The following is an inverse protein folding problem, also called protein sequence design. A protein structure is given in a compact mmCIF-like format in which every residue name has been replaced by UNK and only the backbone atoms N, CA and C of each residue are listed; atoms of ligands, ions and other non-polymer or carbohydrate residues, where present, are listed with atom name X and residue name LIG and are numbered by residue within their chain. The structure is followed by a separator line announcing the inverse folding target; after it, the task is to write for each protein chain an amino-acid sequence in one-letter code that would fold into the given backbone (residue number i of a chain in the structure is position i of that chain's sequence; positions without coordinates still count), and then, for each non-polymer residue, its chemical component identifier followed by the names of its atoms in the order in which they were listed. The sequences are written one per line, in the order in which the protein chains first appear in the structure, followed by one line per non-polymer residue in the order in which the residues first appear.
data_IF_645148785173
#
_entry.id   IF_645148785173
#
_cell.length_a   1.000
_cell.length_b   1.000
_cell.length_c   1.000
_cell.angle_alpha   90.00
_cell.angle_beta   90.00
_cell.angle_gamma   90.00
#
_symmetry.space_group_name_H-M   'P 1'
#
loop_
_entity.id
_entity.type
_entity.pdbx_description
1 polymer ?
#
# COMPACT_ATOMS: atom_id res chain seq x y z
N UNK A 1 101.26 -61.91 -3.01
CA UNK A 1 101.98 -61.86 -1.95
C UNK A 1 100.48 -61.91 -1.55
N UNK A 2 100.39 -62.99 -0.99
CA UNK A 2 99.46 -63.40 0.04
C UNK A 2 98.61 -62.84 0.47
N UNK A 3 97.54 -63.90 0.30
CA UNK A 3 95.81 -63.82 1.10
C UNK A 3 96.45 -64.25 2.37
N UNK A 4 95.45 -65.12 3.39
CA UNK A 4 93.67 -64.96 3.14
C UNK A 4 93.13 -65.12 4.16
N UNK A 5 91.89 -65.55 4.02
CA UNK A 5 91.09 -66.45 5.29
C UNK A 5 89.74 -65.48 5.18
N UNK A 6 88.57 -66.11 5.07
CA UNK A 6 88.01 -67.22 5.13
C UNK A 6 87.24 -66.70 6.66
N UNK A 7 85.81 -67.36 6.44
CA UNK A 7 84.68 -67.66 7.44
C UNK A 7 83.50 -66.90 7.85
N UNK A 8 82.74 -67.26 6.91
CA UNK A 8 81.27 -68.16 7.11
C UNK A 8 80.94 -67.88 8.82
N UNK A 9 79.50 -67.30 8.98
CA UNK A 9 78.28 -68.44 9.15
C UNK A 9 77.30 -67.51 9.00
N UNK A 10 76.07 -68.29 8.41
CA UNK A 10 74.69 -67.21 8.90
C UNK A 10 74.50 -68.13 10.01
N UNK A 11 73.27 -67.84 11.24
CA UNK A 11 72.25 -68.28 11.02
C UNK A 11 71.36 -66.52 10.72
N UNK A 12 70.11 -66.47 10.46
CA UNK A 12 68.43 -67.31 10.92
C UNK A 12 68.37 -67.04 12.03
N UNK A 13 67.25 -66.00 11.94
CA UNK A 13 66.18 -66.04 13.19
C UNK A 13 65.18 -64.71 13.00
N UNK A 14 64.39 -64.48 12.27
CA UNK A 14 62.97 -64.48 12.61
C UNK A 14 62.42 -63.71 13.53
N UNK A 15 61.38 -63.56 13.68
CA UNK A 15 60.49 -62.05 13.14
C UNK A 15 60.02 -61.59 14.56
N UNK A 16 59.17 -60.66 13.97
CA UNK A 16 57.99 -60.28 15.26
C UNK A 16 57.72 -59.37 16.40
N UNK A 17 57.46 -58.36 15.98
CA UNK A 17 57.54 -57.37 17.26
C UNK A 17 56.85 -56.38 16.52
N UNK A 18 55.19 -56.14 16.85
CA UNK A 18 54.72 -55.84 16.38
C UNK A 18 54.52 -54.05 17.02
N UNK A 19 54.71 -52.89 16.16
CA UNK A 19 54.59 -52.16 16.68
C UNK A 19 53.29 -51.35 17.22
N UNK A 20 53.38 -51.01 18.59
CA UNK A 20 52.26 -50.68 19.19
C UNK A 20 52.30 -49.13 19.07
N UNK A 21 51.15 -48.93 17.94
CA UNK A 21 51.02 -47.49 17.55
C UNK A 21 50.00 -47.18 18.57
N UNK A 22 50.62 -45.88 19.56
CA UNK A 22 49.88 -45.35 20.83
C UNK A 22 48.96 -45.14 19.94
N UNK A 23 47.69 -45.22 19.88
CA UNK A 23 46.54 -44.48 19.45
C UNK A 23 46.56 -43.38 20.93
N UNK A 24 46.33 -42.08 20.65
CA UNK A 24 46.40 -41.39 20.83
C UNK A 24 44.86 -41.41 21.44
N UNK A 25 44.24 -41.41 22.96
CA UNK A 25 42.46 -41.62 22.72
C UNK A 25 42.27 -40.37 22.67
N UNK A 26 41.37 -40.02 21.43
CA UNK A 26 40.45 -38.51 21.30
C UNK A 26 39.43 -38.56 22.44
N UNK A 27 40.20 -37.13 22.65
CA UNK A 27 39.29 -36.54 23.43
C UNK A 27 37.50 -36.47 23.22
N UNK A 28 36.85 -37.39 23.43
CA UNK A 28 35.76 -37.71 23.23
C UNK A 28 35.23 -36.26 23.90
N UNK A 29 34.50 -35.38 23.28
CA UNK A 29 33.32 -34.05 23.68
C UNK A 29 32.33 -34.95 23.89
N UNK A 30 32.18 -35.22 25.32
CA UNK A 30 30.93 -35.82 25.77
C UNK A 30 29.64 -35.37 25.22
N UNK A 31 28.80 -35.60 24.52
CA UNK A 31 27.99 -35.33 23.92
C UNK A 31 27.18 -34.63 24.81
N UNK A 32 26.48 -35.10 25.79
CA UNK A 32 25.91 -34.86 27.38
C UNK A 32 26.71 -33.37 27.47
N UNK A 33 27.91 -33.36 27.77
CA UNK A 33 27.94 -31.28 27.97
C UNK A 33 27.66 -30.24 27.05
N UNK A 34 27.94 -31.05 25.66
CA UNK A 34 27.53 -30.30 24.29
C UNK A 34 25.69 -29.91 24.34
N UNK A 35 24.66 -30.85 24.56
CA UNK A 35 23.46 -30.99 25.09
C UNK A 35 22.91 -29.75 26.56
N UNK A 36 24.15 -29.94 26.95
CA UNK A 36 23.67 -29.39 28.59
C UNK A 36 24.19 -27.46 28.06
N UNK A 37 24.69 -27.64 27.45
CA UNK A 37 25.46 -26.05 27.34
C UNK A 37 24.59 -25.65 25.72
N UNK A 38 23.81 -26.51 25.16
CA UNK A 38 23.18 -25.95 24.00
C UNK A 38 21.21 -25.74 24.44
N UNK A 39 21.23 -26.55 25.91
CA UNK A 39 20.09 -26.21 26.64
C UNK A 39 19.76 -25.32 27.64
N UNK A 40 21.47 -24.93 27.99
CA UNK A 40 21.54 -24.00 29.42
C UNK A 40 21.15 -22.50 28.34
N UNK A 41 21.83 -22.63 27.22
CA UNK A 41 21.87 -21.26 25.91
C UNK A 41 20.23 -20.96 25.50
N UNK A 42 19.95 -21.98 24.99
CA UNK A 42 18.28 -21.76 24.48
C UNK A 42 17.52 -21.23 26.13
N UNK A 43 17.36 -21.90 27.56
CA UNK A 43 17.48 -20.93 28.24
C UNK A 43 17.46 -19.99 29.00
N UNK A 44 18.65 -19.63 28.32
CA UNK A 44 19.18 -17.98 28.56
C UNK A 44 18.98 -17.12 27.50
N UNK A 45 18.59 -17.58 26.25
CA UNK A 45 17.74 -16.90 25.15
C UNK A 45 16.47 -16.69 25.61
N UNK A 46 15.68 -17.64 26.36
CA UNK A 46 14.50 -17.61 25.99
C UNK A 46 13.93 -16.92 27.17
N UNK A 47 14.86 -16.96 28.85
CA UNK A 47 14.93 -15.78 29.59
C UNK A 47 14.82 -14.66 29.36
N UNK A 48 15.93 -14.24 28.89
CA UNK A 48 16.44 -12.82 28.05
C UNK A 48 14.91 -12.81 27.22
N UNK A 49 14.81 -13.18 26.45
CA UNK A 49 13.41 -12.88 26.02
C UNK A 49 12.00 -12.23 26.51
N UNK A 50 12.23 -13.40 27.81
CA UNK A 50 10.74 -13.57 28.65
C UNK A 50 10.82 -12.15 29.26
N UNK A 51 12.23 -12.11 29.65
CA UNK A 51 12.70 -10.55 30.68
C UNK A 51 12.33 -9.12 29.89
N UNK A 52 12.48 -9.20 28.53
CA UNK A 52 12.95 -8.34 27.73
C UNK A 52 11.41 -7.90 27.06
N UNK A 53 10.29 -8.98 27.07
CA UNK A 53 9.01 -8.68 26.54
C UNK A 53 8.06 -8.46 27.83
N UNK A 54 8.66 -8.67 28.75
CA UNK A 54 7.62 -8.47 29.73
C UNK A 54 8.14 -7.11 30.97
N UNK A 55 9.50 -6.68 30.00
CA UNK A 55 10.39 -5.42 30.81
C UNK A 55 9.18 -4.11 30.37
N UNK A 56 9.60 -3.27 30.97
CA UNK A 56 8.94 -1.51 30.65
C UNK A 56 9.76 -1.00 29.57
N UNK A 57 10.81 -1.62 29.18
CA UNK A 57 11.68 -1.27 28.20
C UNK A 57 10.79 -1.21 26.86
N UNK A 58 9.59 -2.48 26.82
CA UNK A 58 9.41 -2.36 24.96
C UNK A 58 7.76 -2.55 25.31
N UNK A 59 7.98 -0.86 25.76
CA UNK A 59 6.16 -0.22 26.08
C UNK A 59 6.16 0.84 25.14
N UNK A 60 4.82 0.90 24.04
CA UNK A 60 4.55 2.33 23.68
C UNK A 60 5.02 3.57 24.77
N UNK A 61 6.01 4.12 24.34
CA UNK A 61 6.10 5.71 24.83
C UNK A 61 5.73 6.94 23.40
N UNK A 62 5.99 6.48 22.61
CA UNK A 62 5.18 7.82 21.49
C UNK A 62 4.58 6.94 20.17
N UNK A 63 3.09 7.63 19.98
CA UNK A 63 3.05 7.30 18.82
C UNK A 63 2.78 8.46 17.50
N UNK A 64 3.04 8.58 16.31
CA UNK A 64 4.00 9.53 15.63
C UNK A 64 2.76 8.93 14.23
N UNK A 65 1.92 10.21 14.25
CA UNK A 65 1.13 10.09 12.63
C UNK A 65 2.17 10.82 11.90
N UNK A 66 1.71 9.88 10.68
CA UNK A 66 2.45 11.11 9.51
C UNK A 66 1.45 10.46 8.10
N UNK A 67 1.59 11.36 7.11
CA UNK A 67 0.61 11.94 5.97
C UNK A 67 -0.52 12.52 6.23
N UNK A 68 -1.18 13.22 6.86
CA UNK A 68 -2.26 13.94 7.23
C UNK A 68 -2.34 15.13 6.98
N UNK A 69 -3.17 15.68 5.90
CA UNK A 69 -3.40 17.35 5.98
C UNK A 69 -4.62 17.45 6.51
N UNK A 70 -6.02 16.86 5.72
CA UNK A 70 -7.30 17.23 6.31
C UNK A 70 -7.53 17.22 7.43
N UNK A 71 -7.00 15.70 8.37
CA UNK A 71 -7.30 15.06 9.55
C UNK A 71 -6.12 15.41 10.32
N UNK A 72 -6.90 16.00 11.75
CA UNK A 72 -5.59 15.89 12.90
C UNK A 72 -5.37 14.77 13.49
N UNK A 73 -3.57 14.82 13.07
CA UNK A 73 -2.84 13.92 14.09
C UNK A 73 -3.54 13.36 15.11
N UNK A 74 -3.90 14.46 16.10
CA UNK A 74 -4.91 13.90 17.20
C UNK A 74 -5.72 13.18 17.44
N UNK A 75 -6.54 13.39 16.21
CA UNK A 75 -8.32 12.39 16.32
C UNK A 75 -7.52 11.04 15.63
N UNK A 76 -6.23 11.13 14.32
CA UNK A 76 -6.29 9.98 14.43
C UNK A 76 -5.53 9.07 15.48
N UNK A 77 -4.60 9.76 16.54
CA UNK A 77 -4.42 8.69 17.16
C UNK A 77 -5.28 8.64 18.50
N UNK A 78 -6.38 9.69 19.02
CA UNK A 78 -7.65 9.04 19.56
C UNK A 78 -8.06 7.65 18.79
N UNK A 79 -8.85 7.94 17.41
CA UNK A 79 -9.31 7.01 16.83
C UNK A 79 -8.40 5.17 16.91
N UNK A 80 -7.13 5.39 16.49
CA UNK A 80 -6.32 4.10 16.70
C UNK A 80 -6.01 3.69 18.37
N UNK A 81 -6.24 4.31 19.11
CA UNK A 81 -6.54 3.49 20.14
C UNK A 81 -5.54 3.05 21.29
N UNK A 82 -4.04 3.65 20.71
CA UNK A 82 -3.33 2.60 21.20
C UNK A 82 -2.39 3.44 22.47
N UNK A 83 -2.36 3.50 23.41
CA UNK A 83 -2.48 3.71 24.93
C UNK A 83 -0.39 3.58 25.02
N UNK A 84 -0.22 4.09 25.67
CA UNK A 84 1.14 4.76 25.93
C UNK A 84 1.70 3.34 27.41
N UNK A 85 2.35 2.89 27.89
CA UNK A 85 2.58 2.46 28.76
C UNK A 85 1.90 0.61 27.96
N UNK A 86 1.62 0.28 27.21
CA UNK A 86 1.07 -0.98 26.75
C UNK A 86 2.43 -1.59 25.92
N UNK A 87 2.48 -2.89 26.30
CA UNK A 87 3.69 -3.85 25.83
C UNK A 87 3.61 -3.62 24.32
N UNK A 88 4.68 -3.39 23.56
CA UNK A 88 4.89 -3.29 21.90
C UNK A 88 4.34 -4.24 21.23
N UNK A 89 4.66 -5.94 21.96
CA UNK A 89 3.61 -6.98 21.54
C UNK A 89 2.56 -7.27 21.69
N UNK A 90 1.84 -6.81 22.77
CA UNK A 90 0.25 -6.71 22.22
C UNK A 90 -0.51 -6.14 21.30
N UNK A 91 0.40 -4.93 21.15
CA UNK A 91 -0.55 -3.76 20.24
C UNK A 91 -0.83 -4.67 18.93
N UNK A 92 -1.96 -4.70 19.11
CA UNK A 92 -2.93 -4.99 17.34
C UNK A 92 -2.79 -3.93 16.59
N UNK A 93 -1.71 -3.86 15.58
CA UNK A 93 -1.70 -3.19 14.62
C UNK A 93 -2.57 -3.31 13.27
N UNK A 94 -3.12 -4.32 13.20
CA UNK A 94 -4.34 -4.61 12.14
C UNK A 94 -5.47 -4.14 12.79
N UNK A 95 -6.40 -4.08 14.05
CA UNK A 95 -7.61 -3.40 14.49
C UNK A 95 -7.59 -2.03 14.82
N UNK A 96 -5.90 -1.47 15.28
CA UNK A 96 -5.81 0.16 14.70
C UNK A 96 -6.03 0.65 13.43
N UNK A 97 -5.32 0.11 12.38
CA UNK A 97 -5.60 0.43 11.21
C UNK A 97 -7.05 0.79 10.79
N UNK A 98 -7.77 -0.54 10.79
CA UNK A 98 -8.99 -0.53 10.75
C UNK A 98 -9.85 0.90 11.40
N UNK A 99 -9.65 0.85 12.12
CA UNK A 99 -10.77 2.12 13.24
C UNK A 99 -9.99 3.26 12.57
N UNK A 100 -8.59 3.42 12.49
CA UNK A 100 -8.22 4.48 11.34
C UNK A 100 -8.67 4.87 9.90
N UNK A 101 -8.84 3.83 9.25
CA UNK A 101 -9.48 4.09 8.17
C UNK A 101 -11.32 4.13 8.32
N UNK A 102 -11.75 3.51 9.49
CA UNK A 102 -12.98 4.16 9.47
C UNK A 102 -13.49 5.54 9.49
N UNK A 103 -12.17 6.56 9.43
CA UNK A 103 -12.47 8.14 9.21
C UNK A 103 -12.66 8.03 7.63
N UNK A 104 -14.14 8.76 7.72
CA UNK A 104 -14.37 8.74 5.97
C UNK A 104 -13.27 9.32 4.83
N UNK A 105 -12.51 10.67 5.72
CA UNK A 105 -11.55 11.31 5.01
C UNK A 105 -10.06 10.35 4.53
N UNK A 106 -9.80 9.21 5.32
CA UNK A 106 -9.28 8.08 5.00
C UNK A 106 -8.96 6.93 3.92
N UNK A 107 -8.27 7.21 3.54
CA UNK A 107 -8.01 5.70 2.37
C UNK A 107 -7.59 4.86 2.34
N UNK A 108 -6.60 4.44 3.16
CA UNK A 108 -5.62 3.51 3.53
C UNK A 108 -4.89 3.89 4.94
N UNK A 109 -4.69 3.86 6.34
CA UNK A 109 -3.66 3.59 7.03
C UNK A 109 -3.14 2.26 7.43
N UNK A 110 -1.58 2.68 7.62
CA UNK A 110 -0.74 1.47 8.00
C UNK A 110 0.01 1.81 9.22
N UNK A 111 -0.77 0.61 10.08
CA UNK A 111 0.38 0.86 11.53
C UNK A 111 1.36 0.22 11.93
N UNK A 112 2.40 1.11 12.04
CA UNK A 112 3.54 -0.39 11.98
C UNK A 112 4.30 0.06 13.63
N UNK A 113 5.01 -1.07 14.03
CA UNK A 113 5.79 -1.09 15.26
C UNK A 113 7.25 -0.82 14.99
N UNK A 114 7.97 0.45 15.36
CA UNK A 114 9.12 0.83 15.38
C UNK A 114 9.88 0.31 16.81
N UNK A 115 10.76 -0.41 16.90
CA UNK A 115 11.46 -0.57 18.14
C UNK A 115 12.25 0.44 18.47
N UNK A 116 12.20 0.32 19.63
CA UNK A 116 11.88 -0.29 21.14
C UNK A 116 10.75 0.31 21.61
N UNK A 117 10.02 1.33 20.81
CA UNK A 117 9.21 1.84 22.14
C UNK A 117 8.09 2.96 21.41
N UNK A 118 8.32 3.04 20.46
CA UNK A 118 7.31 3.43 18.96
C UNK A 118 6.26 2.94 17.73
N UNK A 119 5.23 3.77 18.05
CA UNK A 119 4.27 3.38 16.92
C UNK A 119 4.03 4.40 15.74
N UNK A 120 4.03 3.95 14.76
CA UNK A 120 4.26 4.39 12.94
C UNK A 120 2.75 4.20 12.68
N UNK A 121 2.22 5.34 12.60
CA UNK A 121 0.84 5.78 11.90
C UNK A 121 1.19 5.99 10.54
N UNK A 122 0.58 5.44 9.52
CA UNK A 122 0.92 6.36 8.13
C UNK A 122 -0.49 6.26 7.39
N UNK A 123 -1.00 7.44 7.41
CA UNK A 123 -2.32 7.80 6.47
C UNK A 123 -2.41 8.49 5.20
N UNK A 124 -2.96 7.27 4.26
CA UNK A 124 -3.32 7.68 3.33
C UNK A 124 -4.88 8.80 3.26
N UNK A 125 -4.98 9.98 2.68
CA UNK A 125 -5.70 10.30 3.20
C UNK A 125 -6.45 10.62 1.49
N UNK A 126 -7.89 10.56 1.79
CA UNK A 126 -9.10 10.72 0.31
C UNK A 126 -8.54 11.91 -0.15
N UNK A 127 -7.94 12.24 -1.67
CA UNK A 127 -7.97 12.87 -2.14
C UNK A 127 -9.34 12.93 -3.60
N UNK A 128 -10.39 14.01 -2.78
CA UNK A 128 -11.62 14.48 -3.75
C UNK A 128 -11.17 14.84 -5.00
N UNK A 129 -11.81 14.03 -6.37
CA UNK A 129 -11.91 14.58 -7.62
C UNK A 129 -12.82 15.29 -8.41
N UNK A 130 -14.01 14.89 -7.95
CA UNK A 130 -15.06 15.33 -8.48
C UNK A 130 -16.26 16.07 -7.27
N UNK A 131 -17.21 17.13 -7.59
CA UNK A 131 -18.18 17.82 -6.98
C UNK A 131 -19.65 17.43 -7.28
N UNK A 132 -20.01 17.03 -6.38
CA UNK A 132 -21.74 16.79 -6.66
C UNK A 132 -22.05 18.06 -6.25
N UNK A 133 -23.25 18.30 -6.70
CA UNK A 133 -24.14 19.63 -6.31
C UNK A 133 -25.03 19.19 -5.42
N UNK A 134 -25.52 19.60 -4.27
CA UNK A 134 -26.40 19.32 -2.80
C UNK A 134 -27.16 20.25 -3.14
N UNK A 135 -28.45 20.11 -3.55
CA UNK A 135 -29.48 21.32 -3.43
C UNK A 135 -29.90 22.15 -2.37
N UNK A 136 -30.18 22.81 -2.09
CA UNK A 136 -30.75 23.95 -1.29
C UNK A 136 -31.71 22.99 -0.39
N UNK A 137 -32.25 22.78 1.22
CA UNK A 137 -32.96 22.11 1.42
C UNK A 137 -32.74 20.49 1.97
N UNK A 138 -31.69 20.19 1.24
CA UNK A 138 -31.15 18.82 1.86
C UNK A 138 -30.47 19.36 3.56
N UNK A 139 -30.36 18.20 3.88
CA UNK A 139 -29.79 18.33 5.31
C UNK A 139 -28.70 18.60 5.41
N UNK A 140 -28.17 19.89 4.85
CA UNK A 140 -27.24 20.90 4.78
C UNK A 140 -27.17 21.81 4.06
N UNK A 141 -28.23 22.82 4.22
CA UNK A 141 -27.91 24.35 3.59
C UNK A 141 -27.55 24.53 1.89
N UNK A 142 -27.29 23.21 0.90
CA UNK A 142 -26.78 23.52 -0.01
C UNK A 142 -24.66 24.12 -0.84
N UNK A 143 -24.87 23.98 -1.71
CA UNK A 143 -23.65 23.63 -1.83
C UNK A 143 -23.15 21.76 -2.61
N UNK A 144 -21.60 21.87 -2.41
CA UNK A 144 -20.69 20.41 -3.14
C UNK A 144 -20.60 19.70 -2.31
N UNK A 145 -20.74 18.44 -2.68
CA UNK A 145 -20.09 16.72 -2.07
C UNK A 145 -18.95 16.84 -2.59
N UNK A 146 -17.96 17.09 -1.79
CA UNK A 146 -16.61 16.74 -3.28
C UNK A 146 -16.40 15.16 -2.77
N UNK A 147 -16.32 14.22 -3.91
CA UNK A 147 -16.23 12.61 -3.71
C UNK A 147 -15.35 12.45 -4.24
N UNK A 148 -14.47 11.56 -4.05
CA UNK A 148 -13.36 10.50 -4.77
C UNK A 148 -13.35 9.66 -5.83
N UNK A 149 -12.65 8.94 -6.22
CA UNK A 149 -12.80 8.05 -7.43
C UNK A 149 -13.83 6.78 -7.07
N UNK A 150 -13.83 6.68 -5.92
CA UNK A 150 -14.50 5.48 -5.03
C UNK A 150 -16.31 6.01 -4.48
N UNK A 151 -16.65 7.35 -5.23
CA UNK A 151 -17.90 7.93 -4.72
C UNK A 151 -17.91 7.97 -3.35
N UNK A 152 -16.66 8.13 -2.37
CA UNK A 152 -16.97 8.71 -1.37
C UNK A 152 -16.92 10.35 -0.77
N UNK A 153 -17.95 10.53 -0.12
CA UNK A 153 -17.84 11.70 0.18
C UNK A 153 -16.76 11.93 1.07
N UNK A 154 -16.03 12.92 0.75
CA UNK A 154 -14.52 13.04 1.74
C UNK A 154 -15.21 14.68 2.46
N UNK A 155 -15.51 15.31 1.96
CA UNK A 155 -15.86 16.71 2.71
C UNK A 155 -17.30 17.16 1.72
N UNK A 156 -17.53 18.32 2.81
CA UNK A 156 -18.87 19.24 2.11
C UNK A 156 -18.46 20.23 2.10
N UNK A 157 -18.95 21.28 0.63
CA UNK A 157 -18.20 22.80 0.78
C UNK A 157 -19.23 23.64 0.00
N UNK A 158 -19.77 25.39 0.60
CA UNK A 158 -20.47 25.83 -0.28
C UNK A 158 -20.15 26.71 -1.25
N UNK A 159 -18.75 26.34 -1.99
CA UNK A 159 -18.05 26.81 -3.37
C UNK A 159 -17.88 25.54 -3.87
N UNK A 160 -17.56 24.92 -4.78
CA UNK A 160 -16.98 23.78 -6.02
C UNK A 160 -15.76 25.00 -6.05
N UNK A 161 -14.26 24.11 -5.95
CA UNK A 161 -13.17 24.30 -6.37
C UNK A 161 -12.92 24.97 -7.64
N UNK A 162 -12.37 25.61 -8.06
CA UNK A 162 -11.76 25.97 -9.27
C UNK A 162 -10.64 24.65 -9.68
N UNK A 163 -11.43 24.34 -11.46
CA UNK A 163 -10.33 23.21 -11.74
C UNK A 163 -11.03 22.02 -11.31
N UNK A 164 -12.25 21.79 -10.45
CA UNK A 164 -12.98 20.28 -10.21
C UNK A 164 -14.17 20.52 -10.74
N UNK A 165 -14.15 19.08 -11.61
CA UNK A 165 -15.43 19.28 -12.51
C UNK A 165 -16.45 18.74 -11.52
N UNK A 166 -17.82 19.01 -11.92
CA UNK A 166 -19.18 18.61 -11.17
C UNK A 166 -19.84 17.46 -11.96
N UNK A 167 -20.06 16.17 -11.23
CA UNK A 167 -20.37 15.06 -11.56
C UNK A 167 -22.10 15.11 -11.43
N UNK A 168 -22.62 15.37 -12.89
CA UNK A 168 -24.20 15.51 -12.81
C UNK A 168 -24.63 14.47 -12.79
N UNK A 169 -25.69 14.47 -11.92
CA UNK A 169 -26.37 12.98 -11.14
C UNK A 169 -27.75 13.85 -10.26
N UNK A 170 -28.44 12.74 -10.83
CA UNK A 170 -29.95 12.92 -9.45
C UNK A 170 -29.63 12.40 -8.01
N UNK A 171 -28.36 11.49 -7.88
CA UNK A 171 -28.49 10.56 -6.80
C UNK A 171 -28.04 11.54 -5.94
N UNK A 172 -28.43 11.19 -4.76
CA UNK A 172 -27.52 11.56 -3.40
C UNK A 172 -26.34 11.45 -3.00
N UNK A 173 -25.61 12.41 -2.90
CA UNK A 173 -23.86 12.50 -2.97
C UNK A 173 -23.68 10.73 -1.75
N UNK A 174 -24.49 10.30 -0.88
CA UNK A 174 -24.27 9.42 -0.34
C UNK A 174 -24.39 8.14 -0.62
N UNK A 175 -25.34 7.71 -1.64
CA UNK A 175 -25.86 7.31 -2.62
C UNK A 175 -24.34 6.87 -3.87
N UNK A 176 -23.48 7.03 -4.37
CA UNK A 176 -22.60 7.15 -5.00
C UNK A 176 -21.64 6.11 -4.59
N UNK A 177 -21.25 5.82 -3.23
CA UNK A 177 -20.40 4.84 -2.91
C UNK A 177 -20.32 3.94 -3.85
N UNK A 178 -18.91 3.69 -4.32
CA UNK A 178 -19.01 2.13 -4.89
C UNK A 178 -19.94 2.26 -6.48
N UNK A 179 -20.14 3.62 -6.87
CA UNK A 179 -20.93 4.07 -8.44
C UNK A 179 -19.72 3.29 -9.21
N UNK A 180 -20.35 2.17 -10.51
CA UNK A 180 -19.33 2.07 -11.52
C UNK A 180 -19.51 3.29 -12.40
N UNK A 181 -20.68 3.89 -12.43
CA UNK A 181 -20.77 5.73 -13.00
C UNK A 181 -20.07 6.46 -12.37
N UNK A 182 -19.44 6.53 -11.39
CA UNK A 182 -17.99 7.35 -10.74
C UNK A 182 -17.31 7.23 -11.28
N UNK A 183 -16.81 5.59 -11.26
CA UNK A 183 -15.47 5.08 -11.36
C UNK A 183 -15.21 5.24 -12.94
N UNK A 184 -15.96 5.05 -13.57
CA UNK A 184 -16.39 5.04 -15.13
C UNK A 184 -15.84 6.51 -15.29
N UNK A 185 -16.43 7.38 -14.68
CA UNK A 185 -16.38 9.32 -14.80
C UNK A 185 -14.84 9.67 -14.82
N UNK A 186 -14.37 9.10 -13.34
CA UNK A 186 -12.89 9.49 -13.26
C UNK A 186 -12.25 8.83 -14.22
N UNK A 187 -12.05 7.16 -14.21
CA UNK A 187 -11.25 6.98 -15.15
C UNK A 187 -10.79 7.70 -16.55
N UNK A 188 -12.50 7.93 -17.48
CA UNK A 188 -12.17 8.77 -18.52
C UNK A 188 -11.54 10.01 -17.98
N UNK A 189 -11.48 10.62 -17.05
CA UNK A 189 -10.85 11.54 -16.97
C UNK A 189 -9.10 11.96 -16.32
N UNK A 190 -8.62 10.61 -16.52
CA UNK A 190 -7.80 9.66 -16.52
C UNK A 190 -7.17 9.75 -17.83
N UNK A 191 -7.95 9.33 -18.71
CA UNK A 191 -7.78 8.79 -19.77
C UNK A 191 -7.45 10.24 -21.46
N UNK A 192 -8.31 11.17 -21.19
CA UNK A 192 -8.54 11.91 -21.67
C UNK A 192 -7.26 12.95 -21.95
N UNK A 193 -7.09 13.72 -23.15
CA UNK A 193 -5.93 14.25 -23.39
C UNK A 193 -5.75 15.29 -22.32
N UNK A 194 -5.24 15.65 -21.63
CA UNK A 194 -5.33 16.57 -20.53
C UNK A 194 -5.37 18.22 -20.55
N UNK A 195 -5.61 18.33 -22.00
CA UNK A 195 -6.52 19.70 -21.63
C UNK A 195 -7.94 19.56 -21.89
N UNK A 196 -8.19 18.43 -21.99
CA UNK A 196 -9.58 18.28 -22.01
C UNK A 196 -9.96 18.06 -20.37
N UNK A 197 -9.57 17.58 -20.00
CA UNK A 197 -9.69 16.64 -18.41
C UNK A 197 -9.28 18.16 -17.55
N UNK A 198 -8.38 19.38 -18.21
CA UNK A 198 -8.64 20.56 -17.72
C UNK A 198 -9.45 21.41 -17.60
N UNK A 199 -10.01 21.62 -18.76
CA UNK A 199 -11.12 22.01 -19.25
C UNK A 199 -12.98 21.58 -19.07
N UNK A 200 -12.76 20.40 -18.56
CA UNK A 200 -13.99 19.81 -18.07
C UNK A 200 -14.14 20.27 -17.27
N UNK A 201 -15.67 20.85 -16.93
CA UNK A 201 -16.18 21.72 -16.00
C UNK A 201 -17.45 20.70 -15.44
N UNK A 202 -17.95 20.21 -16.71
CA UNK A 202 -19.05 18.98 -15.91
C UNK A 202 -19.21 17.56 -16.98
N UNK A 203 -19.22 16.68 -15.70
CA UNK A 203 -18.61 15.23 -16.47
C UNK A 203 -20.38 14.32 -15.93
N UNK A 204 -20.75 14.04 -17.05
CA UNK A 204 -22.07 12.80 -16.40
C UNK A 204 -21.69 11.19 -17.11
N UNK A 205 -22.19 10.64 -16.20
CA UNK A 205 -22.06 9.08 -16.51
C UNK A 205 -23.59 8.56 -15.81
N UNK A 206 -24.77 7.67 -17.31
CA UNK A 206 -25.47 7.61 -17.00
C UNK A 206 -25.25 5.78 -16.87
N UNK A 207 -24.10 5.34 -17.46
CA UNK A 207 -23.64 4.13 -17.49
C UNK A 207 -22.09 3.87 -17.57
N UNK A 208 -21.22 3.06 -17.34
CA UNK A 208 -19.95 3.01 -17.42
C UNK A 208 -19.53 3.17 -18.93
N UNK A 209 -20.62 2.72 -19.98
CA UNK A 209 -20.02 2.86 -21.17
C UNK A 209 -20.34 4.43 -22.00
N UNK A 210 -21.12 5.07 -20.99
CA UNK A 210 -21.75 6.44 -21.22
C UNK A 210 -21.25 7.52 -20.97
N UNK A 211 -20.34 7.61 -20.98
CA UNK A 211 -19.58 9.25 -20.11
C UNK A 211 -19.55 10.51 -20.98
N UNK A 212 -20.18 11.73 -20.57
CA UNK A 212 -20.00 12.69 -21.43
C UNK A 212 -19.62 13.45 -20.44
N UNK A 213 -18.90 14.68 -21.42
CA UNK A 213 -17.34 15.58 -20.75
C UNK A 213 -18.33 17.02 -21.33
N UNK A 214 -18.53 17.57 -20.61
CA UNK A 214 -18.91 19.54 -20.37
C UNK A 214 -17.60 20.23 -19.90
N UNK A 215 -16.96 20.76 -21.44
CA UNK A 215 -15.83 21.72 -21.46
C UNK A 215 -16.43 23.23 -20.96
N UNK A 216 -15.70 24.16 -19.84
CA UNK A 216 -16.09 25.46 -19.99
C UNK A 216 -16.23 26.07 -20.70
N UNK A 217 -15.51 25.90 -21.92
CA UNK A 217 -16.32 26.81 -23.42
C UNK A 217 -17.53 26.38 -24.32
N UNK A 218 -18.57 25.89 -23.00
CA UNK A 218 -19.69 25.53 -23.74
C UNK A 218 -19.63 24.03 -24.71
N UNK A 219 -18.63 23.28 -25.26
CA UNK A 219 -18.21 22.19 -26.00
C UNK A 219 -18.72 21.06 -25.25
N UNK A 220 -19.25 20.52 -25.85
CA UNK A 220 -19.80 18.91 -25.64
C UNK A 220 -19.24 17.74 -26.02
N UNK A 221 -18.71 16.81 -25.57
CA UNK A 221 -18.02 15.33 -25.38
C UNK A 221 -18.28 14.06 -25.28
N UNK A 222 -18.99 13.60 -25.94
CA UNK A 222 -19.11 12.07 -25.46
C UNK A 222 -18.00 11.18 -25.69
N UNK A 223 -17.96 10.29 -24.60
CA UNK A 223 -16.46 9.97 -24.56
C UNK A 223 -16.86 8.23 -24.95
N UNK A 224 -18.03 7.96 -24.15
CA UNK A 224 -18.60 6.52 -23.72
C UNK A 224 -17.69 6.03 -22.95
N UNK A 225 -17.20 5.00 -23.26
CA UNK A 225 -16.47 4.07 -22.56
C UNK A 225 -14.65 4.62 -22.16
N UNK A 226 -14.06 3.70 -21.08
CA UNK A 226 -12.68 3.74 -21.37
C UNK A 226 -12.02 3.34 -22.98
N UNK A 227 -12.77 2.11 -23.30
CA UNK A 227 -12.13 1.39 -24.54
C UNK A 227 -11.50 2.05 -25.82
N UNK A 228 -10.58 2.06 -26.42
CA UNK A 228 -10.20 2.28 -27.45
C UNK A 228 -9.34 3.91 -27.58
N UNK A 229 -8.97 4.34 -25.90
CA UNK A 229 -8.79 5.82 -25.59
C UNK A 229 -8.03 6.34 -26.76
N UNK A 230 -7.26 6.09 -27.39
CA UNK A 230 -5.80 6.35 -28.09
C UNK A 230 -6.74 6.57 -29.39
N UNK A 231 -8.00 6.02 -29.87
CA UNK A 231 -8.27 5.86 -31.29
C UNK A 231 -9.35 7.42 -31.34
N UNK A 232 -9.84 7.39 -29.96
CA UNK A 232 -10.80 8.37 -29.79
C UNK A 232 -9.63 9.66 -29.65
N UNK A 233 -9.06 9.53 -29.07
CA UNK A 233 -8.08 10.72 -28.97
C UNK A 233 -7.47 11.07 -30.51
N UNK A 234 -7.27 10.32 -31.20
CA UNK A 234 -6.92 10.60 -32.14
C UNK A 234 -7.92 11.19 -33.10
N UNK A 235 -9.27 10.67 -33.02
CA UNK A 235 -10.39 11.55 -33.96
C UNK A 235 -10.42 12.66 -33.32
N UNK A 236 -10.78 12.84 -32.16
CA UNK A 236 -10.79 14.03 -31.60
C UNK A 236 -9.72 15.58 -31.62
N UNK A 237 -8.79 14.68 -32.19
CA UNK A 237 -7.66 16.00 -32.45
C UNK A 237 -8.05 16.25 -34.06
N UNK A 238 -8.76 15.13 -34.79
CA UNK A 238 -8.75 15.63 -36.10
C UNK A 238 -10.08 16.17 -36.58
N UNK A 239 -11.15 16.71 -35.53
CA UNK A 239 -12.15 16.91 -35.53
C UNK A 239 -12.47 18.20 -34.82
N UNK A 240 -11.89 18.49 -33.89
CA UNK A 240 -11.68 20.15 -33.76
C UNK A 240 -11.53 21.07 -34.22
N UNK A 241 -10.46 21.30 -35.56
CA UNK A 241 -10.55 22.08 -36.27
C UNK A 241 -11.64 22.63 -36.54
N UNK A 242 -12.63 21.85 -37.01
CA UNK A 242 -14.27 22.32 -37.11
C UNK A 242 -14.93 22.70 -36.40
N UNK A 243 -14.60 23.45 -35.62
CA UNK A 243 -15.33 24.06 -34.44
C UNK A 243 -16.31 24.22 -33.82
N UNK A 244 -17.08 22.62 -33.91
CA UNK A 244 -18.54 22.51 -33.77
C UNK A 244 -18.79 22.42 -31.89
N UNK A 245 -19.16 22.24 -31.50
CA UNK A 245 -19.92 22.40 -29.97
C UNK A 245 -20.24 21.36 -29.47
N UNK A 246 -20.47 20.24 -30.68
CA UNK A 246 -20.84 18.87 -29.77
C UNK A 246 -19.87 17.65 -30.95
N UNK A 247 -19.25 16.91 -30.33
CA UNK A 247 -17.98 15.44 -30.48
C UNK A 247 -18.70 14.19 -29.75
N UNK A 248 -18.97 13.17 -30.34
CA UNK A 248 -19.47 12.08 -30.28
C UNK A 248 -18.20 11.47 -30.53
N UNK A 249 -17.95 10.98 -30.05
CA UNK A 249 -16.39 9.87 -30.45
C UNK A 249 -16.34 8.15 -29.19
N UNK A 250 -18.03 8.37 -29.02
CA UNK A 250 -17.94 6.68 -28.35
C UNK A 250 -17.70 5.71 -29.02
N UNK A 251 -18.01 5.87 -30.05
CA UNK A 251 -17.40 4.82 -31.55
C UNK A 251 -16.28 5.00 -32.21
N UNK A 252 -15.27 5.19 -32.19
CA UNK A 252 -14.39 5.53 -33.02
C UNK A 252 -14.66 4.67 -34.61
N UNK A 253 -14.71 5.79 -35.60
CA UNK A 253 -14.83 5.34 -37.01
C UNK A 253 -16.23 5.56 -37.40
N UNK A 254 -16.96 5.92 -36.35
CA UNK A 254 -18.61 6.73 -36.37
C UNK A 254 -18.40 7.97 -35.91
N UNK A 255 -17.60 8.51 -35.63
CA UNK A 255 -17.47 10.16 -34.85
C UNK A 255 -18.69 10.80 -35.56
N UNK A 256 -19.24 11.37 -34.87
CA UNK A 256 -20.57 12.62 -35.23
C UNK A 256 -20.03 14.01 -34.91
N UNK A 257 -20.56 15.13 -35.25
CA UNK A 257 -19.80 16.68 -35.25
C UNK A 257 -21.35 17.25 -34.87
N UNK A 258 -21.49 18.01 -34.03
CA UNK A 258 -23.01 18.72 -34.57
C UNK A 258 -22.43 20.45 -34.05
#
# INVERSE_FOLDING_TARGET
MNGPGAGVTTPESDPSAPASGRTSPARGRSPWRAAFFGLAAVGLIVGIAWALLGSKLLVVRSVVVTGTHLVPASQVRAVAGIGTGVPMIRVDTGAAASRVEAITQVQSAQVSKSWPDRIVITVQERTPVLAVLVPAGASGGGGFALIDGAGVVVRSVPVKPAGMPSFGTASAPAALRGSPSVAAAVAVLHEVPAWIARATSTITASSPENVTLGLSNGVTIVWGSTARASAKTAEIYALMPTGAHYYDVSAPGTAVTR
#
